data_IF_507425616071
#
_entry.id   IF_507425616071
#
_cell.length_a   1.000
_cell.length_b   1.000
_cell.length_c   1.000
_cell.angle_alpha   90.00
_cell.angle_beta   90.00
_cell.angle_gamma   90.00
#
_symmetry.space_group_name_H-M   'P 1'
#
loop_
_entity.id
_entity.type
_entity.pdbx_description
1 polymer ?
#
# COMPACT_ATOMS: atom_id res chain seq x y z
N UNK A 1 19.39 4.99 -7.62
CA UNK A 1 19.83 6.20 -7.22
C UNK A 1 18.14 6.62 -6.25
N UNK A 2 17.97 6.28 -5.34
CA UNK A 2 16.91 6.56 -4.47
C UNK A 2 16.53 7.84 -4.56
N UNK A 3 17.07 8.78 -4.72
CA UNK A 3 16.58 10.14 -4.91
C UNK A 3 15.61 10.54 -6.24
N UNK A 4 15.44 9.68 -6.51
CA UNK A 4 14.96 9.86 -8.48
C UNK A 4 13.32 9.36 -7.68
N UNK A 5 12.26 10.18 -8.37
CA UNK A 5 10.64 10.14 -7.55
C UNK A 5 9.93 9.04 -8.65
N UNK A 6 11.08 8.97 -9.97
CA UNK A 6 10.27 7.88 -11.20
C UNK A 6 11.49 7.07 -10.93
N UNK A 7 11.47 5.77 -11.15
CA UNK A 7 12.52 4.49 -11.13
C UNK A 7 11.95 3.41 -11.13
N UNK A 8 12.39 2.38 -12.31
CA UNK A 8 12.31 0.96 -12.40
C UNK A 8 13.01 0.45 -11.95
N UNK A 9 12.85 -0.59 -11.01
CA UNK A 9 13.60 -2.05 -10.10
C UNK A 9 13.02 -3.41 -10.32
N UNK A 10 14.48 -3.83 -10.61
CA UNK A 10 14.29 -5.46 -10.87
C UNK A 10 14.94 -6.20 -9.79
N UNK A 11 14.25 -6.43 -8.84
CA UNK A 11 14.21 -7.27 -7.45
C UNK A 11 14.99 -5.69 -6.48
N UNK A 12 14.36 -6.28 -5.24
CA UNK A 12 14.24 -5.23 -4.04
C UNK A 12 15.37 -5.12 -3.77
N UNK A 13 15.67 -6.46 -3.29
CA UNK A 13 16.77 -6.49 -2.32
C UNK A 13 18.05 -7.30 -2.12
N UNK A 14 18.10 -8.02 -3.54
CA UNK A 14 19.16 -8.95 -4.01
C UNK A 14 20.29 -9.17 -3.30
N UNK A 15 21.29 -8.28 -2.57
CA UNK A 15 21.83 -8.20 -2.53
C UNK A 15 22.35 -8.33 -0.56
N UNK A 16 20.91 -8.34 -0.19
CA UNK A 16 20.62 -8.31 0.95
C UNK A 16 19.45 -9.68 1.60
N UNK A 17 19.29 -10.18 0.99
CA UNK A 17 17.83 -11.11 0.82
C UNK A 17 18.60 -12.33 0.30
N UNK A 18 18.42 -13.42 0.87
CA UNK A 18 19.01 -14.82 0.91
C UNK A 18 18.20 -15.36 -0.50
N UNK A 19 16.65 -14.68 -1.01
CA UNK A 19 16.73 -15.04 -1.90
C UNK A 19 16.23 -13.80 -2.64
N UNK A 20 16.16 -14.07 -4.24
CA UNK A 20 15.65 -12.75 -5.32
C UNK A 20 14.00 -13.23 -5.41
N UNK A 21 13.85 -11.25 -5.05
CA UNK A 21 11.96 -11.24 -5.54
C UNK A 21 12.01 -11.58 -6.99
N UNK A 22 10.88 -12.59 -7.15
CA UNK A 22 10.43 -12.13 -8.53
C UNK A 22 9.61 -11.09 -8.86
N UNK A 23 10.26 -9.64 -9.42
CA UNK A 23 8.95 -8.72 -9.46
C UNK A 23 9.87 -7.42 -10.20
N UNK A 24 9.90 -7.34 -11.13
CA UNK A 24 9.82 -5.85 -11.85
C UNK A 24 8.61 -4.84 -11.51
N UNK A 25 9.16 -3.40 -10.93
CA UNK A 25 8.39 -2.08 -10.38
C UNK A 25 8.91 -1.00 -11.01
N UNK A 26 7.93 -0.42 -11.51
CA UNK A 26 7.75 0.69 -11.90
C UNK A 26 7.28 1.70 -10.84
N UNK A 27 8.22 2.13 -9.95
CA UNK A 27 8.16 3.28 -9.01
C UNK A 27 7.85 4.30 -8.97
N UNK A 28 6.98 5.17 -8.93
CA UNK A 28 6.35 6.61 -8.85
C UNK A 28 6.08 7.24 -7.15
N UNK A 29 6.79 8.27 -6.84
CA UNK A 29 6.29 8.68 -5.78
C UNK A 29 5.75 10.12 -6.43
N UNK A 30 4.26 9.95 -6.36
CA UNK A 30 3.01 11.04 -6.63
C UNK A 30 2.71 12.14 -5.50
N UNK A 31 3.26 11.55 -4.44
CA UNK A 31 3.15 12.55 -3.16
C UNK A 31 4.18 12.63 -2.12
N UNK A 32 3.89 14.11 -1.56
CA UNK A 32 2.96 15.12 -1.30
C UNK A 32 3.57 15.98 -2.91
N UNK A 33 4.51 15.91 -3.33
CA UNK A 33 5.15 16.44 -4.72
C UNK A 33 5.36 15.63 -5.49
N UNK A 34 4.33 15.53 -6.83
CA UNK A 34 4.33 14.72 -7.99
C UNK A 34 5.37 14.56 -8.39
N UNK A 35 6.14 13.88 -9.74
CA UNK A 35 6.91 14.68 -10.86
C UNK A 35 6.74 14.70 -11.90
N UNK A 36 7.57 15.81 -12.20
CA UNK A 36 6.99 16.41 -13.87
C UNK A 36 6.67 15.37 -14.48
N UNK A 37 5.83 15.59 -15.82
CA UNK A 37 5.01 14.34 -16.58
C UNK A 37 6.13 14.10 -16.90
N UNK A 38 7.09 14.80 -17.87
CA UNK A 38 8.14 14.80 -18.31
C UNK A 38 9.01 13.61 -18.11
N UNK A 39 9.10 13.70 -16.49
CA UNK A 39 9.69 12.20 -16.21
C UNK A 39 8.84 10.69 -16.08
N UNK A 40 7.84 10.90 -16.26
CA UNK A 40 7.09 9.61 -16.40
C UNK A 40 7.03 9.06 -17.60
N UNK A 41 6.71 7.77 -17.87
CA UNK A 41 6.89 6.95 -18.83
C UNK A 41 5.42 7.45 -19.92
N UNK A 42 5.48 7.76 -20.45
CA UNK A 42 4.58 8.37 -21.46
C UNK A 42 3.12 7.64 -21.71
N UNK A 43 3.38 6.18 -21.40
CA UNK A 43 2.05 5.19 -21.69
C UNK A 43 1.03 5.42 -20.52
N UNK A 44 1.69 5.63 -19.28
CA UNK A 44 1.16 5.37 -18.12
C UNK A 44 1.12 7.05 -17.40
N UNK A 45 1.56 8.06 -17.64
CA UNK A 45 1.61 9.13 -17.23
C UNK A 45 0.12 10.18 -16.77
N UNK A 46 -0.69 10.18 -18.06
CA UNK A 46 -1.87 10.48 -17.40
C UNK A 46 -2.66 9.70 -16.45
N UNK A 47 -2.75 8.29 -17.06
CA UNK A 47 -3.63 7.38 -16.06
C UNK A 47 -2.68 7.49 -14.40
N UNK A 48 -1.62 7.34 -14.34
CA UNK A 48 -0.89 7.13 -13.24
C UNK A 48 -1.09 8.77 -12.25
N UNK A 49 -1.36 9.95 -12.73
CA UNK A 49 -1.90 11.13 -11.94
C UNK A 49 -2.87 11.40 -12.32
N UNK A 50 -4.10 10.44 -12.89
CA UNK A 50 -5.34 10.74 -12.69
C UNK A 50 -5.59 9.30 -11.35
N UNK A 51 -5.08 8.61 -11.55
CA UNK A 51 -5.17 7.45 -10.49
C UNK A 51 -4.35 7.71 -8.88
N UNK A 52 -3.63 8.72 -9.16
CA UNK A 52 -3.08 8.60 -8.09
C UNK A 52 -3.88 9.86 -7.32
N UNK A 53 -4.87 11.00 -8.26
CA UNK A 53 -5.27 12.04 -7.27
C UNK A 53 -6.41 11.04 -6.62
N UNK A 54 -7.72 10.05 -7.54
CA UNK A 54 -8.73 9.43 -6.98
C UNK A 54 -8.22 8.56 -6.02
N UNK A 55 -7.43 7.82 -5.72
CA UNK A 55 -6.90 7.27 -4.23
C UNK A 55 -6.52 7.85 -3.45
N UNK A 56 -5.77 9.13 -3.84
CA UNK A 56 -5.45 10.22 -2.83
C UNK A 56 -7.24 10.71 -1.99
N UNK A 57 -7.94 11.00 -2.70
CA UNK A 57 -9.26 11.35 -2.01
C UNK A 57 -9.87 10.32 -1.56
N UNK A 58 -9.64 8.92 -1.60
CA UNK A 58 -10.53 7.87 -1.22
C UNK A 58 -9.66 7.59 -0.10
N UNK A 59 -8.34 7.58 -0.03
CA UNK A 59 -7.63 7.82 1.71
C UNK A 59 -7.94 8.31 2.71
N UNK A 60 -7.78 9.77 2.01
CA UNK A 60 -8.56 10.54 2.90
C UNK A 60 -10.12 9.98 3.44
N UNK A 61 -10.55 9.94 2.50
CA UNK A 61 -11.98 9.73 2.96
C UNK A 61 -12.03 8.51 3.96
N UNK A 62 -11.61 7.70 3.87
CA UNK A 62 -11.27 6.14 4.39
C UNK A 62 -10.77 6.91 6.14
N UNK A 63 -9.98 7.57 5.93
CA UNK A 63 -9.16 7.87 7.15
C UNK A 63 -10.18 8.80 7.81
N UNK A 64 -10.79 9.74 7.33
CA UNK A 64 -12.26 10.20 8.43
C UNK A 64 -12.73 9.47 8.80
N UNK A 65 -13.67 8.34 7.99
CA UNK A 65 -14.62 7.19 8.83
C UNK A 65 -13.46 6.65 9.73
N UNK A 66 -12.36 6.21 9.80
CA UNK A 66 -11.58 5.96 10.36
C UNK A 66 -11.71 6.46 12.19
N UNK A 67 -11.09 7.62 11.28
CA UNK A 67 -11.14 8.69 12.84
C UNK A 67 -12.66 9.19 13.42
N UNK A 68 -13.84 9.08 12.88
CA UNK A 68 -14.91 8.72 13.33
C UNK A 68 -15.51 7.44 14.17
N UNK A 69 -14.95 6.33 13.37
CA UNK A 69 -15.42 5.10 14.15
C UNK A 69 -14.57 5.30 15.83
N UNK A 70 -13.22 5.78 15.70
CA UNK A 70 -12.80 5.98 16.66
C UNK A 70 -13.13 6.68 17.82
N UNK A 71 -14.13 7.83 17.46
CA UNK A 71 -14.62 9.13 18.12
C UNK A 71 -13.53 9.99 18.17
N UNK A 72 -13.11 10.29 17.18
CA UNK A 72 -12.25 11.30 16.71
C UNK A 72 -12.62 12.59 16.47
N UNK A 73 -12.39 13.77 15.61
CA UNK A 73 -12.78 14.58 14.81
C UNK A 73 -12.08 13.86 13.22
N UNK A 74 -13.24 13.98 12.50
CA UNK A 74 -12.75 13.24 11.38
C UNK A 74 -11.61 13.68 10.43
N UNK A 75 -10.92 14.59 10.77
CA UNK A 75 -9.52 15.38 10.05
C UNK A 75 -8.32 14.87 10.97
N UNK A 76 -8.41 13.89 12.38
CA UNK A 76 -7.71 13.73 13.21
C UNK A 76 -6.55 12.84 12.75
N UNK A 77 -6.67 11.74 12.07
CA UNK A 77 -5.49 10.92 11.26
C UNK A 77 -5.01 11.84 10.03
N UNK A 78 -5.53 11.99 9.36
CA UNK A 78 -4.85 13.35 8.35
C UNK A 78 -4.26 14.18 8.45
N UNK A 79 -4.36 15.07 9.68
CA UNK A 79 -3.18 15.82 10.25
C UNK A 79 -2.51 15.10 11.18
N UNK A 80 -2.32 13.66 11.32
CA UNK A 80 -0.82 13.39 11.80
C UNK A 80 -0.22 12.72 10.69
N UNK A 81 -0.49 12.83 9.51
CA UNK A 81 -0.04 12.63 8.34
C UNK A 81 -0.05 11.22 8.04
N UNK A 82 -1.20 9.73 8.05
CA UNK A 82 -1.52 9.15 7.63
C UNK A 82 -1.98 9.34 6.30
N UNK A 83 -2.23 10.43 5.85
CA UNK A 83 -2.64 9.90 4.61
C UNK A 83 -1.06 10.27 3.25
N UNK A 84 0.24 10.65 3.95
CA UNK A 84 1.56 10.96 3.25
C UNK A 84 2.32 9.55 3.43
N UNK A 85 2.08 8.34 3.68
CA UNK A 85 2.71 6.82 3.58
C UNK A 85 1.49 5.86 2.25
N UNK A 86 0.81 6.63 2.02
CA UNK A 86 0.13 5.98 0.46
C UNK A 86 0.90 5.07 -0.39
N UNK A 87 0.74 3.98 -0.13
CA UNK A 87 1.33 3.06 -1.42
C UNK A 87 0.19 2.38 -2.22
N UNK A 88 0.27 2.77 -3.30
CA UNK A 88 -0.51 1.64 -4.47
C UNK A 88 0.20 0.50 -5.50
N UNK A 89 -0.41 -0.43 -5.13
CA UNK A 89 0.54 -1.40 -6.10
C UNK A 89 -0.65 -2.29 -6.68
N UNK A 90 -0.18 -2.64 -7.56
CA UNK A 90 -1.00 -3.70 -8.88
C UNK A 90 -0.17 -5.12 -8.98
N UNK A 91 -0.63 -6.00 -8.40
CA UNK A 91 -0.18 -7.32 -8.52
C UNK A 91 -1.52 -8.46 -7.92
N UNK A 92 -1.67 -9.64 -8.52
CA UNK A 92 -1.78 -10.61 -8.08
C UNK A 92 -1.47 -11.68 -7.14
N UNK A 93 -2.13 -12.84 -6.40
CA UNK A 93 -1.65 -13.52 -5.96
C UNK A 93 -1.03 -13.18 -4.76
N UNK A 94 -2.17 -12.10 -3.56
CA UNK A 94 -2.20 -11.41 -2.61
C UNK A 94 -2.72 -12.38 -1.27
N UNK A 95 -1.44 -12.69 -0.37
CA UNK A 95 -2.39 -13.39 0.86
C UNK A 95 -1.40 -12.47 2.23
N UNK A 96 -2.47 -12.67 2.92
CA UNK A 96 -2.63 -12.14 4.16
C UNK A 96 -2.46 -13.04 5.79
N UNK A 97 -1.39 -13.13 6.47
CA UNK A 97 -1.63 -13.81 7.69
C UNK A 97 -2.35 -13.57 8.64
N UNK A 98 -3.66 -14.66 8.68
CA UNK A 98 -4.54 -14.25 9.56
C UNK A 98 -4.12 -15.60 11.07
N UNK A 99 -4.15 -15.11 11.83
CA UNK A 99 -3.71 -15.24 13.54
C UNK A 99 -5.06 -15.15 14.51
N UNK A 100 -5.32 -16.21 15.16
CA UNK A 100 -6.36 -16.76 15.91
C UNK A 100 -6.50 -16.30 16.90
N UNK A 101 -5.76 -15.06 17.60
CA UNK A 101 -5.53 -14.51 19.17
C UNK A 101 -4.58 -15.21 20.09
N UNK A 102 -3.97 -16.78 19.63
CA UNK A 102 -3.39 -17.47 20.56
C UNK A 102 -3.36 -18.96 20.41
N UNK A 103 -4.75 -19.20 20.00
CA UNK A 103 -5.28 -20.52 20.17
C UNK A 103 -4.66 -21.62 19.26
N UNK A 104 -4.61 -21.14 17.86
CA UNK A 104 -4.08 -21.86 16.72
C UNK A 104 -3.24 -21.45 16.17
N UNK A 105 -2.35 -22.05 14.99
CA UNK A 105 -0.86 -21.54 14.05
C UNK A 105 -2.00 -20.87 13.40
N UNK A 106 -1.25 -19.54 13.26
CA UNK A 106 -1.12 -18.44 11.98
C UNK A 106 -1.41 -19.53 10.52
N UNK A 107 -2.26 -18.78 9.69
CA UNK A 107 -2.45 -19.52 8.67
C UNK A 107 -2.57 -18.50 7.29
N UNK A 108 -1.89 -18.78 6.49
CA UNK A 108 -1.99 -17.72 5.34
C UNK A 108 -3.39 -18.07 4.25
N UNK A 109 -3.83 -16.83 4.15
CA UNK A 109 -5.05 -17.16 3.84
C UNK A 109 -5.11 -16.17 2.09
N UNK A 110 -5.84 -16.64 0.99
CA UNK A 110 -5.81 -15.91 -0.12
C UNK A 110 -6.49 -14.85 -0.40
N UNK A 111 -6.23 -13.80 -0.82
CA UNK A 111 -7.37 -12.74 -1.42
C UNK A 111 -7.48 -12.10 -2.53
N UNK A 112 -8.94 -13.27 -2.64
CA UNK A 112 -9.15 -13.21 -3.94
C UNK A 112 -9.14 -11.75 -4.61
N UNK A 113 -9.42 -11.47 -6.49
CA UNK A 113 -8.98 -10.09 -6.75
C UNK A 113 -10.70 -9.93 -7.07
N UNK A 114 -11.93 -9.04 -6.39
CA UNK A 114 -12.95 -8.78 -6.93
C UNK A 114 -13.28 -7.77 -7.77
N UNK A 115 -13.47 -7.74 -8.84
CA UNK A 115 -13.81 -7.09 -9.89
C UNK A 115 -14.07 -5.93 -9.65
N UNK A 116 -13.16 -4.35 -9.81
CA UNK A 116 -14.10 -3.23 -9.68
C UNK A 116 -13.59 -2.78 -7.83
N UNK A 117 -13.05 -3.65 -7.52
CA UNK A 117 -12.79 -3.57 -5.83
C UNK A 117 -11.47 -3.48 -5.62
N UNK A 118 -10.93 -2.30 -4.49
CA UNK A 118 -9.50 -2.63 -3.86
C UNK A 118 -9.71 -3.20 -2.61
N UNK A 119 -8.29 -3.65 -2.50
CA UNK A 119 -7.87 -3.83 -0.81
C UNK A 119 -6.94 -3.11 -0.05
N UNK A 120 -7.45 -2.36 1.13
CA UNK A 120 -7.13 -1.62 1.75
C UNK A 120 -6.32 -2.54 3.24
N UNK A 121 -4.95 -1.92 3.32
CA UNK A 121 -4.52 -2.74 4.57
C UNK A 121 -4.29 -1.31 5.33
N UNK A 122 -4.28 -2.05 6.83
CA UNK A 122 -3.58 -1.29 7.63
C UNK A 122 -1.98 -1.25 7.97
N UNK A 123 -1.11 -0.18 8.04
CA UNK A 123 -0.30 0.10 8.10
C UNK A 123 0.07 0.05 9.66
N UNK A 124 1.97 0.04 9.46
CA UNK A 124 2.48 0.52 11.66
C UNK A 124 1.96 1.56 12.01
N UNK A 125 1.65 2.46 11.18
CA UNK A 125 1.75 4.29 12.11
C UNK A 125 -0.02 4.24 12.35
N UNK A 126 -0.65 3.31 11.25
CA UNK A 126 -2.10 3.66 11.79
C UNK A 126 -2.48 2.51 12.98
N UNK A 127 -1.36 1.28 12.99
CA UNK A 127 -1.75 0.53 14.12
C UNK A 127 -0.94 1.34 15.62
N UNK A 128 0.05 2.47 15.29
CA UNK A 128 0.72 2.73 16.42
C UNK A 128 -0.59 3.52 17.01
N UNK A 129 -0.91 4.66 16.25
CA UNK A 129 -1.40 5.80 16.86
C UNK A 129 -3.26 5.25 17.08
N UNK A 130 -3.37 4.38 16.61
CA UNK A 130 -4.91 3.73 16.79
C UNK A 130 -4.80 3.12 18.20
N UNK A 131 -3.73 3.19 19.24
CA UNK A 131 -3.47 2.14 20.30
C UNK A 131 -3.57 0.87 20.36
N UNK A 132 -3.24 0.21 18.98
CA UNK A 132 -3.23 -1.22 18.50
C UNK A 132 -5.28 -1.36 18.07
N UNK A 133 -6.15 -0.71 18.12
CA UNK A 133 -7.26 -0.54 17.77
C UNK A 133 -7.56 -0.96 15.65
N UNK A 134 -6.67 -1.06 15.16
CA UNK A 134 -6.18 -1.44 14.11
C UNK A 134 -5.34 -1.98 13.88
N UNK A 135 -4.83 -3.53 13.55
CA UNK A 135 -4.09 -4.47 13.10
C UNK A 135 -3.55 -4.53 12.22
N UNK A 136 -1.64 -4.12 11.68
CA UNK A 136 -1.33 -4.16 10.71
C UNK A 136 -0.69 -5.45 10.67
N UNK A 137 -1.29 -6.07 9.42
CA UNK A 137 -1.15 -7.62 9.33
C UNK A 137 0.07 -8.19 8.72
N UNK A 138 0.81 -8.91 8.71
CA UNK A 138 1.64 -9.98 7.51
C UNK A 138 1.10 -9.93 6.52
N UNK A 139 1.82 -9.72 5.32
CA UNK A 139 1.46 -10.17 3.84
C UNK A 139 2.24 -10.53 3.11
N UNK A 140 1.67 -11.09 1.71
CA UNK A 140 2.46 -11.52 1.16
C UNK A 140 2.09 -11.73 -0.61
N UNK A 141 3.02 -11.19 -1.65
CA UNK A 141 2.74 -12.01 -2.78
C UNK A 141 3.26 -13.22 -3.33
N UNK A 142 2.23 -14.09 -3.61
CA UNK A 142 3.46 -15.47 -3.92
C UNK A 142 3.04 -15.43 -5.57
N UNK A 143 4.36 -15.83 -6.26
CA UNK A 143 4.44 -16.09 -7.68
C UNK A 143 3.61 -16.95 -8.06
N UNK A 144 2.83 -16.88 -9.00
CA UNK A 144 1.94 -17.73 -10.29
C UNK A 144 2.77 -19.00 -10.62
N UNK A 145 2.56 -20.23 -10.62
CA UNK A 145 3.10 -21.29 -11.66
C UNK A 145 2.49 -20.66 -12.85
N UNK A 146 3.48 -21.11 -13.58
CA UNK A 146 3.15 -20.98 -15.43
C UNK A 146 3.03 -22.41 -15.67
#
# INVERSE_FOLDING_TARGET
DLARKVRFNSNFDLFQSPAANWRDTLFCQALPDPPEPEELPAAVRGVLLEYGDAVRQLAVRVLELVSEAMGLAPDRLEKMGCADGLSVDDMAGLQVLVDDDGEKRAVWADVPPVPGALVINVGDLLQLVSNGRLKSVEHRVVANRS
#
